data_IF_903541256211
#
_entry.id   IF_903541256211
#
_cell.length_a   1.000
_cell.length_b   1.000
_cell.length_c   1.000
_cell.angle_alpha   90.00
_cell.angle_beta   90.00
_cell.angle_gamma   90.00
#
_symmetry.space_group_name_H-M   'P 1'
#
loop_
_entity.id
_entity.type
_entity.pdbx_description
1 polymer ?
#
# COMPACT_ATOMS: atom_id res chain seq x y z
N UNK A 1 14.40 20.39 1.55
CA UNK A 1 14.84 21.60 2.70
C UNK A 1 14.52 20.44 4.29
N UNK A 2 15.65 20.06 4.61
CA UNK A 2 16.06 19.01 5.53
C UNK A 2 15.00 19.56 6.93
N UNK A 3 14.10 19.14 7.73
CA UNK A 3 13.68 19.60 8.88
C UNK A 3 14.84 19.49 9.89
N UNK A 4 15.22 21.09 10.62
CA UNK A 4 16.39 21.33 11.15
C UNK A 4 15.74 20.29 13.03
N UNK A 5 16.52 19.80 13.57
CA UNK A 5 16.02 19.44 14.53
C UNK A 5 16.56 21.02 15.73
N UNK A 6 15.62 21.30 16.17
CA UNK A 6 15.38 22.57 17.19
C UNK A 6 16.07 21.78 18.32
N UNK A 7 17.97 21.81 18.51
CA UNK A 7 18.18 21.56 19.95
C UNK A 7 17.69 22.92 20.88
N UNK A 8 17.23 22.86 21.68
CA UNK A 8 17.14 23.99 22.70
C UNK A 8 17.34 23.02 24.27
N UNK A 9 18.29 22.58 24.89
CA UNK A 9 18.22 22.11 25.79
C UNK A 9 17.76 20.95 26.36
N UNK A 10 18.49 19.76 26.50
CA UNK A 10 18.08 18.19 26.77
C UNK A 10 16.64 18.03 26.89
N UNK A 11 15.68 18.20 26.47
CA UNK A 11 14.25 17.97 26.00
C UNK A 11 14.37 17.48 24.09
N UNK A 12 14.03 16.60 24.11
CA UNK A 12 13.83 16.37 22.42
C UNK A 12 12.73 16.04 22.88
N UNK A 13 12.26 17.01 22.13
CA UNK A 13 10.59 17.37 22.04
C UNK A 13 10.35 16.54 21.19
N UNK A 14 9.49 15.02 21.62
CA UNK A 14 9.15 14.05 20.57
C UNK A 14 8.07 14.55 19.86
N UNK A 15 7.83 14.57 18.66
CA UNK A 15 7.42 15.12 17.57
C UNK A 15 6.29 14.13 17.63
N UNK A 16 4.89 14.95 17.86
CA UNK A 16 4.08 13.73 18.04
C UNK A 16 3.50 13.41 16.71
N UNK A 17 3.35 12.27 16.18
CA UNK A 17 2.41 11.52 14.77
C UNK A 17 1.06 11.62 14.97
N UNK A 18 0.28 12.32 14.02
CA UNK A 18 -0.72 12.67 13.70
C UNK A 18 -1.72 11.47 13.16
N UNK A 19 -2.72 10.19 13.54
CA UNK A 19 -3.63 9.84 12.85
C UNK A 19 -5.06 10.16 12.70
N UNK A 20 -5.76 10.05 11.73
CA UNK A 20 -6.88 10.73 11.66
C UNK A 20 -7.99 9.67 10.97
N UNK A 21 -9.08 9.18 11.89
CA UNK A 21 -9.60 7.87 11.22
C UNK A 21 -10.96 8.60 10.96
N UNK A 22 -11.86 8.42 10.28
CA UNK A 22 -13.04 9.15 9.84
C UNK A 22 -14.29 7.96 9.21
N UNK A 23 -15.32 7.71 9.97
CA UNK A 23 -16.58 7.19 9.31
C UNK A 23 -16.79 7.58 7.93
N UNK A 24 -17.17 7.16 7.30
CA UNK A 24 -18.44 7.24 6.39
C UNK A 24 -19.68 6.71 6.02
N UNK A 25 -19.97 6.43 7.01
CA UNK A 25 -21.57 5.64 6.95
C UNK A 25 -22.06 6.93 6.80
N UNK A 26 -22.60 6.88 5.82
CA UNK A 26 -24.04 8.13 5.70
C UNK A 26 -23.57 9.59 5.55
N UNK A 27 -22.19 9.09 5.02
CA UNK A 27 -21.35 10.85 4.91
C UNK A 27 -21.23 10.49 3.16
N UNK A 28 -21.01 11.60 2.41
CA UNK A 28 -20.47 11.91 1.21
C UNK A 28 -18.51 11.47 1.45
N UNK A 29 -18.40 10.59 0.62
CA UNK A 29 -16.64 10.25 0.67
C UNK A 29 -15.85 11.31 0.07
N UNK A 30 -16.37 12.32 -0.67
CA UNK A 30 -15.61 13.27 -1.21
C UNK A 30 -15.20 14.52 -0.16
N UNK A 31 -16.58 14.46 1.03
CA UNK A 31 -16.46 15.65 1.99
C UNK A 31 -15.57 14.65 3.43
N UNK A 32 -15.73 13.46 3.25
CA UNK A 32 -15.07 12.60 4.75
C UNK A 32 -13.09 12.94 3.89
N UNK A 33 -13.35 12.86 2.72
CA UNK A 33 -11.45 13.12 2.40
C UNK A 33 -11.31 14.14 2.36
N UNK A 34 -11.77 15.40 1.74
CA UNK A 34 -11.55 16.68 1.91
C UNK A 34 -11.08 16.92 3.70
N UNK A 35 -12.31 16.58 4.60
CA UNK A 35 -11.85 16.71 5.73
C UNK A 35 -10.22 16.21 6.60
N UNK A 36 -10.35 14.88 6.01
CA UNK A 36 -8.96 13.81 6.36
C UNK A 36 -7.84 14.89 5.66
N UNK A 37 -8.07 15.45 4.66
CA UNK A 37 -6.80 16.03 4.09
C UNK A 37 -6.17 17.51 4.54
N UNK A 38 -7.60 18.00 4.52
CA UNK A 38 -7.75 19.43 5.84
C UNK A 38 -6.37 19.64 6.86
N UNK A 39 -7.48 18.53 7.54
CA UNK A 39 -6.55 17.71 9.17
C UNK A 39 -4.92 17.72 8.93
N UNK A 40 -4.80 17.24 7.41
CA UNK A 40 -3.45 16.68 7.77
C UNK A 40 -2.62 18.11 6.92
N UNK A 41 -3.10 19.34 6.42
CA UNK A 41 -2.45 20.13 5.85
C UNK A 41 -1.91 20.09 4.84
N UNK A 42 -2.90 19.05 3.60
CA UNK A 42 -2.30 18.94 2.29
C UNK A 42 -2.15 19.79 1.29
N UNK A 43 -2.65 21.25 1.32
CA UNK A 43 -2.47 22.30 0.56
C UNK A 43 -0.69 22.34 0.66
N UNK A 44 -0.27 22.72 1.80
CA UNK A 44 1.52 22.67 1.73
C UNK A 44 2.38 21.61 1.05
N UNK A 45 1.33 20.55 1.20
CA UNK A 45 2.22 18.95 0.10
C UNK A 45 2.02 19.08 -1.03
N UNK A 46 0.86 19.28 -1.53
CA UNK A 46 0.71 19.50 -2.81
C UNK A 46 0.62 21.03 -3.50
N UNK A 47 1.81 21.38 -4.51
CA UNK A 47 2.03 22.53 -4.89
C UNK A 47 0.57 22.74 -5.74
N UNK A 48 0.10 24.21 -5.86
CA UNK A 48 -1.16 24.54 -7.14
C UNK A 48 -0.30 24.31 -8.59
N UNK A 49 -1.29 23.61 -9.18
CA UNK A 49 -0.47 22.72 -10.39
C UNK A 49 0.64 22.00 -10.27
N UNK A 50 1.24 21.52 -9.20
CA UNK A 50 2.33 20.36 -8.95
C UNK A 50 1.86 19.29 -9.79
N UNK A 51 2.57 18.37 -10.18
CA UNK A 51 2.58 16.41 -10.66
C UNK A 51 2.21 16.05 -8.92
N UNK A 52 0.71 15.92 -8.68
CA UNK A 52 0.78 14.55 -8.11
C UNK A 52 0.13 13.11 -8.63
N UNK A 53 1.24 11.98 -7.62
CA UNK A 53 0.99 11.07 -8.41
C UNK A 53 0.23 9.95 -7.31
N UNK A 54 -0.85 9.45 -7.60
CA UNK A 54 -1.64 8.85 -6.53
C UNK A 54 -1.32 6.69 -6.72
N UNK A 55 -0.70 6.22 -5.77
CA UNK A 55 -0.59 5.09 -5.58
C UNK A 55 -1.68 4.12 -4.92
N UNK A 56 -2.67 3.83 -5.35
CA UNK A 56 -3.75 2.96 -5.28
C UNK A 56 -2.56 1.32 -4.47
N UNK A 57 -3.46 0.44 -4.07
CA UNK A 57 -3.31 -0.76 -3.52
C UNK A 57 -4.12 -1.87 -4.37
N UNK A 58 -3.66 -1.92 -6.23
CA UNK A 58 -4.08 -3.08 -6.77
C UNK A 58 -3.34 -4.28 -6.73
N UNK A 59 -3.54 -5.35 -6.11
CA UNK A 59 -3.61 -6.68 -6.39
C UNK A 59 -3.84 -7.89 -6.67
N UNK A 60 -5.12 -7.60 -6.74
CA UNK A 60 -5.98 -8.31 -7.39
C UNK A 60 -6.65 -8.06 -8.67
N UNK A 61 -6.95 -9.19 -9.52
CA UNK A 61 -7.33 -9.23 -11.34
C UNK A 61 -8.52 -10.11 -11.32
N UNK A 62 -9.23 -10.44 -10.44
CA UNK A 62 -10.32 -11.49 -10.45
C UNK A 62 -11.50 -10.36 -10.15
N UNK A 63 -12.51 -10.62 -10.95
CA UNK A 63 -13.25 -10.10 -10.83
C UNK A 63 -14.42 -10.02 -9.10
N UNK A 64 -14.62 -10.78 -9.19
CA UNK A 64 -15.27 -11.43 -7.75
C UNK A 64 -14.57 -11.07 -6.83
N UNK A 65 -13.57 -10.72 -6.64
CA UNK A 65 -12.49 -10.31 -5.97
C UNK A 65 -12.23 -8.76 -5.35
N UNK A 66 -12.19 -8.35 -6.84
CA UNK A 66 -11.47 -6.65 -6.83
C UNK A 66 -11.66 -5.99 -5.99
N UNK A 67 -13.07 -5.64 -5.54
CA UNK A 67 -14.17 -4.77 -4.24
C UNK A 67 -13.03 -5.36 -2.86
N UNK A 68 -12.59 -6.48 -2.60
CA UNK A 68 -12.20 -6.76 -1.03
C UNK A 68 -10.72 -6.59 -1.31
N UNK A 69 -10.07 -6.81 -2.49
CA UNK A 69 -8.67 -7.10 -2.12
C UNK A 69 -7.70 -5.19 -2.65
N UNK A 70 -8.88 -5.08 -3.68
CA UNK A 70 -8.04 -3.63 -4.10
C UNK A 70 -8.39 -2.24 -3.72
N UNK A 71 -7.44 -1.61 -3.72
CA UNK A 71 -8.36 0.38 -3.11
C UNK A 71 -9.53 0.36 -4.39
N UNK A 72 -10.72 1.14 -3.26
CA UNK A 72 -12.22 1.01 -4.34
C UNK A 72 -11.70 2.04 -4.97
N UNK A 73 -12.58 2.03 -5.80
CA UNK A 73 -12.59 3.12 -6.90
C UNK A 73 -13.79 4.10 -6.21
N UNK A 74 -14.75 4.27 -4.99
CA UNK A 74 -14.80 5.22 -4.49
C UNK A 74 -14.20 6.06 -4.03
N UNK A 75 -13.12 5.90 -3.30
CA UNK A 75 -12.09 6.28 -2.07
C UNK A 75 -11.20 7.14 -3.30
N UNK A 76 -10.62 6.27 -4.47
CA UNK A 76 -10.13 7.15 -5.87
C UNK A 76 -11.18 8.54 -6.34
N UNK A 77 -11.74 8.14 -6.51
CA UNK A 77 -12.93 9.14 -6.79
C UNK A 77 -13.08 10.29 -6.05
N UNK A 78 -13.31 10.23 -4.53
CA UNK A 78 -13.16 11.25 -3.69
C UNK A 78 -11.76 11.88 -3.69
N UNK A 79 -10.43 11.04 -3.76
CA UNK A 79 -8.90 11.68 -3.39
C UNK A 79 -9.27 12.50 -5.14
N UNK A 80 -9.53 12.01 -6.21
CA UNK A 80 -9.58 12.83 -7.22
C UNK A 80 -10.49 14.07 -7.47
N UNK A 81 -11.44 13.80 -6.71
CA UNK A 81 -12.21 15.60 -7.04
C UNK A 81 -11.60 16.15 -6.16
N UNK A 82 -11.13 16.28 -4.89
CA UNK A 82 -10.14 17.11 -3.81
C UNK A 82 -9.51 17.89 -4.75
N UNK A 83 -7.94 17.09 -5.20
CA UNK A 83 -7.10 16.96 -5.14
C UNK A 83 -7.41 17.70 -6.69
N UNK A 84 -8.57 17.58 -7.84
CA UNK A 84 -8.43 18.50 -8.52
C UNK A 84 -9.09 19.58 -8.75
N UNK A 85 -8.96 20.21 -7.34
CA UNK A 85 -9.50 21.93 -6.95
C UNK A 85 -8.36 22.00 -6.92
N UNK A 86 -7.23 21.87 -6.92
CA UNK A 86 -5.06 22.32 -6.86
C UNK A 86 -4.97 22.30 -7.96
N UNK A 87 -4.86 21.02 -8.22
CA UNK A 87 -3.90 20.84 -9.77
C UNK A 87 -4.54 19.65 -10.80
N UNK A 88 -4.72 19.88 -12.21
CA UNK A 88 -4.97 19.25 -13.14
C UNK A 88 -4.43 17.90 -13.19
N UNK A 89 -2.84 17.91 -13.04
CA UNK A 89 -1.68 16.99 -13.44
C UNK A 89 -1.53 16.22 -12.47
N UNK A 90 -2.67 14.94 -12.53
CA UNK A 90 -2.86 13.67 -11.15
C UNK A 90 -2.54 12.66 -12.31
N UNK A 91 -1.78 11.28 -11.95
CA UNK A 91 -1.55 10.71 -12.38
C UNK A 91 -2.03 9.26 -11.54
N UNK A 92 -2.56 8.16 -11.39
CA UNK A 92 -3.36 7.02 -10.95
C UNK A 92 -2.24 5.98 -11.33
N UNK A 93 -0.95 5.07 -10.71
CA UNK A 93 0.20 4.43 -11.12
C UNK A 93 -0.22 3.18 -10.03
N UNK A 94 0.11 1.92 -10.85
CA UNK A 94 0.57 1.19 -10.39
C UNK A 94 1.58 -0.23 -11.39
N UNK A 95 2.17 -0.99 -11.29
CA UNK A 95 2.78 -1.57 -11.83
C UNK A 95 2.33 -3.24 -12.03
N UNK A 96 2.57 -4.00 -13.11
CA UNK A 96 1.85 -5.38 -13.70
C UNK A 96 2.19 -6.02 -12.38
N UNK A 97 1.02 -7.45 -12.52
CA UNK A 97 1.47 -7.96 -11.41
C UNK A 97 1.96 -9.18 -12.34
N UNK A 98 2.56 -10.47 -11.45
CA UNK A 98 3.12 -11.60 -12.03
C UNK A 98 2.33 -12.06 -13.04
N UNK A 99 0.73 -12.01 -12.92
CA UNK A 99 -0.39 -12.82 -13.56
C UNK A 99 -1.14 -11.88 -14.66
N UNK A 100 -1.23 -10.59 -14.17
CA UNK A 100 -1.92 -9.90 -14.89
C UNK A 100 -1.16 -8.28 -15.14
N UNK A 101 -1.88 -8.07 -16.40
CA UNK A 101 -1.34 -6.01 -16.81
C UNK A 101 -1.89 -5.21 -15.96
N UNK A 102 -1.57 -4.37 -15.41
CA UNK A 102 -2.18 -3.07 -14.68
C UNK A 102 -3.64 -2.92 -15.15
N UNK A 103 -3.09 -2.49 -16.58
CA UNK A 103 -4.40 -1.62 -17.73
C UNK A 103 -5.75 -2.83 -17.50
N UNK A 104 -5.38 -4.13 -17.38
CA UNK A 104 -7.00 -5.00 -17.23
C UNK A 104 -7.16 -4.55 -15.91
N UNK A 105 -6.82 -4.53 -15.05
CA UNK A 105 -7.49 -4.18 -13.93
C UNK A 105 -8.01 -2.86 -14.01
N UNK A 106 -7.31 -1.64 -14.27
CA UNK A 106 -7.79 -0.44 -14.30
C UNK A 106 -9.06 0.08 -15.18
N UNK A 107 -9.31 -1.13 -16.22
CA UNK A 107 -10.77 -1.29 -16.95
C UNK A 107 -11.71 -1.96 -16.32
N UNK A 108 -11.22 -3.14 -15.70
CA UNK A 108 -12.32 -3.65 -14.70
C UNK A 108 -12.79 -3.03 -13.61
N UNK A 109 -12.07 -1.87 -12.92
CA UNK A 109 -12.21 -0.99 -11.85
C UNK A 109 -13.02 0.11 -12.42
N UNK A 110 -13.06 0.34 -13.89
CA UNK A 110 -13.50 1.54 -14.32
C UNK A 110 -13.18 2.89 -13.92
N UNK A 111 -11.48 2.78 -13.94
CA UNK A 111 -10.98 4.15 -13.56
C UNK A 111 -10.91 5.14 -14.67
N UNK A 112 -11.31 4.86 -16.14
CA UNK A 112 -11.53 5.70 -17.76
C UNK A 112 -12.08 6.85 -17.14
N UNK A 113 -13.37 6.73 -16.02
CA UNK A 113 -14.03 7.32 -15.29
C UNK A 113 -13.58 8.54 -15.21
N UNK A 114 -12.49 8.66 -13.85
CA UNK A 114 -11.58 9.31 -13.53
C UNK A 114 -10.59 10.17 -14.41
N UNK A 115 -10.29 9.90 -15.62
CA UNK A 115 -10.14 10.14 -16.60
C UNK A 115 -10.77 11.26 -17.44
N UNK A 116 -11.94 10.72 -17.52
CA UNK A 116 -13.21 11.65 -18.35
C UNK A 116 -13.45 12.28 -17.22
N UNK A 117 -13.58 12.39 -16.14
CA UNK A 117 -13.95 13.24 -14.91
C UNK A 117 -12.98 14.48 -14.49
N UNK A 118 -11.58 13.90 -14.39
CA UNK A 118 -11.24 14.65 -13.83
C UNK A 118 -9.69 15.04 -14.67
N UNK A 119 -9.60 14.76 -15.91
CA UNK A 119 -8.21 14.34 -16.82
C UNK A 119 -6.85 13.93 -16.18
N UNK A 120 -7.27 13.06 -15.25
CA UNK A 120 -6.46 11.37 -14.47
C UNK A 120 -5.51 11.03 -15.65
N UNK A 121 -4.05 10.53 -15.21
CA UNK A 121 -3.56 9.55 -16.40
C UNK A 121 -3.50 8.57 -15.32
N UNK A 122 -3.96 7.22 -16.06
CA UNK A 122 -3.82 5.83 -15.94
C UNK A 122 -2.30 5.91 -16.29
N UNK A 123 -1.16 5.55 -15.22
CA UNK A 123 0.17 5.03 -15.89
C UNK A 123 0.35 3.58 -15.35
N UNK A 124 1.19 2.60 -16.28
CA UNK A 124 1.50 1.65 -15.96
C UNK A 124 2.80 1.58 -15.48
N UNK A 125 3.26 1.50 -14.74
CA UNK A 125 4.72 1.95 -13.55
C UNK A 125 5.74 0.97 -14.75
N UNK A 126 5.49 -0.61 -15.02
CA UNK A 126 6.21 -1.45 -15.84
C UNK A 126 6.55 -0.86 -17.21
N UNK A 127 5.99 0.32 -17.71
CA UNK A 127 6.29 0.00 -18.96
C UNK A 127 6.58 1.64 -19.38
N UNK A 128 6.78 2.21 -17.98
CA UNK A 128 7.33 3.74 -17.61
C UNK A 128 8.63 3.89 -17.96
N UNK A 129 9.13 4.99 -18.22
CA UNK A 129 10.29 5.34 -18.40
C UNK A 129 11.68 5.46 -17.34
N UNK A 130 12.25 4.86 -16.72
CA UNK A 130 13.04 4.39 -15.65
C UNK A 130 14.50 5.24 -15.35
N UNK A 131 14.47 5.73 -14.04
CA UNK A 131 15.74 6.35 -13.68
C UNK A 131 16.46 5.21 -12.95
N UNK A 132 17.71 5.31 -12.88
CA UNK A 132 18.78 4.53 -11.98
C UNK A 132 18.81 5.27 -10.52
N UNK A 133 18.57 4.32 -9.79
CA UNK A 133 18.88 4.67 -7.94
C UNK A 133 20.15 4.31 -7.19
N UNK A 134 20.90 5.33 -7.19
CA UNK A 134 22.08 5.12 -6.46
C UNK A 134 21.65 4.47 -4.52
N UNK A 135 21.46 3.21 -4.27
CA UNK A 135 21.11 2.70 -3.48
C UNK A 135 21.62 0.84 -3.22
N UNK A 136 22.41 1.18 -2.27
CA UNK A 136 23.36 -0.24 -2.39
C UNK A 136 22.60 -1.27 -2.17
N UNK A 137 21.52 -1.66 -1.31
CA UNK A 137 20.38 -2.90 -1.37
C UNK A 137 19.46 -2.67 -2.59
N UNK A 138 19.40 -1.83 -3.63
CA UNK A 138 18.90 -1.58 -4.77
C UNK A 138 19.75 -1.01 -5.82
N UNK A 139 20.97 -1.80 -5.88
CA UNK A 139 21.79 -1.55 -7.09
C UNK A 139 21.35 -1.71 -8.23
N UNK A 140 21.30 -1.71 -9.44
CA UNK A 140 21.01 -2.06 -10.64
C UNK A 140 18.94 -1.47 -10.87
N UNK A 141 18.45 -1.27 -9.63
CA UNK A 141 17.28 -1.03 -9.45
C UNK A 141 17.24 0.14 -10.22
N UNK A 142 15.85 -0.04 -10.75
CA UNK A 142 15.47 1.05 -11.74
C UNK A 142 14.12 1.56 -11.29
N UNK A 143 13.85 2.90 -10.73
CA UNK A 143 12.51 3.22 -10.52
C UNK A 143 12.04 4.16 -11.72
N UNK A 144 10.58 4.16 -11.83
CA UNK A 144 9.39 5.01 -13.08
C UNK A 144 9.66 6.31 -12.89
N UNK A 145 10.17 7.27 -13.72
CA UNK A 145 10.60 8.61 -13.96
C UNK A 145 8.89 9.33 -13.35
N UNK A 146 7.75 8.68 -13.42
CA UNK A 146 6.60 9.06 -13.25
C UNK A 146 6.61 9.76 -11.32
N UNK A 147 7.05 8.62 -10.42
CA UNK A 147 7.54 8.76 -9.45
C UNK A 147 8.56 9.55 -8.82
N UNK A 148 9.61 9.31 -9.56
CA UNK A 148 10.77 10.48 -9.14
C UNK A 148 10.55 12.10 -9.51
N UNK A 149 9.72 12.22 -10.73
CA UNK A 149 9.13 13.71 -11.23
C UNK A 149 8.18 14.51 -10.32
N UNK A 150 7.79 13.39 -9.42
CA UNK A 150 6.45 13.63 -8.83
C UNK A 150 6.72 15.29 -8.50
N UNK A 151 5.87 15.91 -8.11
CA UNK A 151 5.93 16.68 -6.84
C UNK A 151 5.46 16.79 -5.33
N UNK A 152 4.20 15.72 -5.43
CA UNK A 152 3.46 15.03 -4.56
C UNK A 152 3.34 13.47 -4.65
N UNK A 153 4.03 12.73 -3.78
CA UNK A 153 3.95 11.44 -3.82
C UNK A 153 2.81 11.24 -3.07
N UNK A 154 1.31 10.46 -3.37
CA UNK A 154 -0.14 10.51 -2.22
C UNK A 154 0.34 8.72 -2.52
N UNK A 155 0.50 7.64 -1.06
CA UNK A 155 -0.26 6.39 -1.14
C UNK A 155 -1.54 6.26 -0.50
N UNK A 156 -2.51 5.32 -1.33
CA UNK A 156 -3.79 5.04 -1.44
C UNK A 156 -3.79 3.26 -0.68
N UNK A 157 -2.82 2.99 0.63
CA UNK A 157 -3.42 1.52 0.80
C UNK A 157 -4.45 0.90 1.09
N UNK A 158 -4.87 -0.24 1.18
CA UNK A 158 -5.97 -1.30 1.70
C UNK A 158 -5.87 -1.89 2.85
N UNK A 159 -6.57 -1.28 3.83
CA UNK A 159 -6.97 -2.49 5.00
C UNK A 159 -7.05 -3.69 5.20
N UNK A 160 -5.60 -4.30 5.11
CA UNK A 160 -5.50 -5.55 5.04
C UNK A 160 -4.43 -6.45 5.83
N UNK A 161 -4.52 -7.88 6.19
CA UNK A 161 -3.50 -8.58 6.66
C UNK A 161 -3.43 -9.35 5.59
N UNK A 162 -1.73 -9.85 5.72
CA UNK A 162 -1.34 -10.48 4.70
C UNK A 162 -0.05 -11.52 5.19
N UNK A 163 0.08 -12.49 4.42
CA UNK A 163 0.36 -13.78 4.78
C UNK A 163 1.64 -13.67 5.22
N UNK A 164 2.96 -12.68 4.44
CA UNK A 164 3.88 -12.69 4.30
C UNK A 164 4.75 -11.40 5.14
N UNK A 165 3.64 -10.23 5.23
CA UNK A 165 4.31 -9.19 6.07
C UNK A 165 3.70 -9.18 7.22
N UNK A 166 2.45 -9.99 7.41
CA UNK A 166 1.79 -9.78 8.69
C UNK A 166 0.90 -8.93 8.33
N UNK A 167 0.68 -7.51 8.19
CA UNK A 167 0.02 -6.19 7.08
C UNK A 167 0.54 -5.97 6.31
N UNK A 168 -0.94 -5.34 5.16
CA UNK A 168 -0.60 -4.50 3.68
C UNK A 168 0.04 -3.34 4.09
N UNK A 169 -1.09 -2.48 4.68
CA UNK A 169 -0.76 -0.93 5.21
C UNK A 169 -0.01 -0.37 3.99
N UNK A 170 0.37 1.09 4.54
CA UNK A 170 0.89 2.19 3.94
C UNK A 170 2.34 1.84 3.12
N UNK A 171 2.91 1.62 3.98
CA UNK A 171 4.40 1.22 3.93
C UNK A 171 4.60 0.37 2.67
N UNK A 172 4.13 -1.00 2.83
CA UNK A 172 4.03 -2.27 1.65
C UNK A 172 3.73 -1.69 0.23
N UNK A 173 2.56 -0.34 0.72
CA UNK A 173 2.05 0.01 -1.05
C UNK A 173 3.41 -0.45 -1.76
N UNK A 174 4.22 1.16 -1.39
CA UNK A 174 5.00 1.20 -2.41
C UNK A 174 6.13 -0.14 -2.71
N UNK A 175 5.48 -1.44 -2.84
CA UNK A 175 6.08 -2.50 -3.43
C UNK A 175 5.74 -2.31 -5.18
N UNK A 176 5.06 -2.28 -4.93
CA UNK A 176 3.84 -2.07 -6.19
C UNK A 176 4.80 -0.97 -7.48
N UNK A 177 5.75 0.04 -6.36
CA UNK A 177 6.62 1.27 -7.62
C UNK A 177 7.63 0.22 -8.05
N UNK A 178 8.05 -1.14 -7.38
CA UNK A 178 9.35 -1.76 -8.80
C UNK A 178 8.58 -1.79 -9.81
N UNK A 179 9.03 -1.77 -11.36
CA UNK A 179 9.04 -1.51 -11.82
C UNK A 179 8.72 -2.74 -13.21
N UNK A 180 8.71 -3.98 -12.19
CA UNK A 180 8.60 -5.47 -12.56
C UNK A 180 8.28 -6.10 -12.11
N UNK A 181 7.15 -7.48 -12.77
CA UNK A 181 6.84 -8.36 -12.42
C UNK A 181 7.62 -9.47 -11.57
N UNK A 182 8.85 -9.59 -11.59
CA UNK A 182 9.26 -10.57 -11.09
C UNK A 182 9.60 -10.25 -9.60
N UNK A 183 9.74 -9.13 -9.16
CA UNK A 183 10.10 -8.01 -7.71
C UNK A 183 9.50 -9.59 -6.81
N UNK A 184 9.03 -10.50 -6.90
CA UNK A 184 8.37 -11.46 -6.44
C UNK A 184 9.59 -12.34 -5.93
N UNK A 185 10.84 -12.31 -6.49
CA UNK A 185 12.51 -12.76 -6.37
C UNK A 185 12.66 -11.77 -4.69
N UNK A 186 12.77 -10.79 -4.59
CA UNK A 186 13.06 -9.82 -4.02
C UNK A 186 12.31 -10.39 -2.43
N UNK A 187 11.01 -10.94 -2.33
CA UNK A 187 10.16 -11.19 -1.13
C UNK A 187 11.04 -11.61 -0.07
N UNK A 188 12.52 -12.26 0.09
CA UNK A 188 13.23 -12.81 1.07
C UNK A 188 13.85 -11.90 1.90
N UNK A 189 13.91 -10.18 1.26
CA UNK A 189 13.85 -9.20 1.65
C UNK A 189 13.31 -8.13 2.14
N UNK A 190 11.86 -8.73 2.21
CA UNK A 190 10.62 -7.17 2.08
C UNK A 190 11.16 -6.78 3.72
N UNK A 191 11.10 -7.20 4.51
CA UNK A 191 11.56 -6.25 5.44
C UNK A 191 12.35 -5.06 5.54
N UNK A 192 13.66 -5.68 4.84
CA UNK A 192 14.45 -4.53 4.75
C UNK A 192 14.21 -2.92 3.30
N UNK A 193 13.62 -3.76 2.25
CA UNK A 193 13.68 -3.55 1.13
C UNK A 193 11.95 -2.27 1.17
N UNK A 194 11.08 -2.98 2.11
CA UNK A 194 10.18 -1.90 2.26
C UNK A 194 9.98 -0.32 2.59
N UNK A 195 11.13 -0.44 3.96
CA UNK A 195 11.48 1.14 4.36
C UNK A 195 12.09 1.61 3.64
N UNK A 196 13.66 1.03 3.05
CA UNK A 196 14.16 1.68 1.79
C UNK A 196 13.57 2.43 0.95
N UNK A 197 12.30 1.46 -0.07
CA UNK A 197 12.05 2.30 -1.21
C UNK A 197 10.68 3.82 0.06
N UNK A 198 10.33 3.30 1.12
CA UNK A 198 9.86 4.52 1.43
C UNK A 198 11.14 5.62 2.06
N UNK A 199 12.00 5.41 2.01
CA UNK A 199 13.07 6.26 2.39
C UNK A 199 13.40 6.61 0.93
N UNK A 200 13.21 6.33 -0.08
CA UNK A 200 13.28 6.90 -1.32
C UNK A 200 12.19 7.57 -1.88
N UNK A 201 11.14 6.85 -2.04
CA UNK A 201 10.15 7.54 -2.92
C UNK A 201 9.10 8.59 -1.95
N UNK A 202 9.21 8.60 -0.82
CA UNK A 202 9.37 9.97 -0.11
C UNK A 202 7.69 10.11 -0.12
N UNK A 203 6.42 9.44 0.19
CA UNK A 203 4.97 9.74 0.52
C UNK A 203 5.01 10.89 1.01
N UNK A 204 4.34 11.63 0.67
CA UNK A 204 3.99 13.22 1.50
C UNK A 204 2.80 12.91 2.98
N UNK A 205 2.17 12.08 2.07
CA UNK A 205 1.08 11.00 3.11
C UNK A 205 0.49 9.70 2.56
N UNK A 206 -0.49 9.16 3.33
CA UNK A 206 -1.17 8.25 2.71
C UNK A 206 -2.60 8.31 3.45
N UNK A 207 -3.31 7.80 2.41
CA UNK A 207 -5.02 7.77 2.73
C UNK A 207 -5.62 6.45 2.90
N UNK A 208 -5.44 5.47 3.97
CA UNK A 208 -5.50 4.23 3.86
C UNK A 208 -7.49 3.53 3.29
N UNK A 209 -7.74 3.15 2.80
CA UNK A 209 -8.94 2.53 2.43
C UNK A 209 -9.49 1.16 3.58
N UNK A 210 -10.10 1.58 4.43
CA UNK A 210 -10.54 0.81 5.25
C UNK A 210 -12.72 0.80 4.98
N UNK A 211 -13.25 1.00 4.25
CA UNK A 211 -14.15 1.08 3.82
C UNK A 211 -15.00 -0.52 3.74
N UNK A 212 -14.03 -1.33 2.68
CA UNK A 212 -13.79 -2.74 3.13
C UNK A 212 -12.46 -3.32 3.41
N UNK A 213 -11.94 -3.94 4.39
CA UNK A 213 -11.25 -4.20 5.09
C UNK A 213 -11.13 -5.69 4.64
N UNK A 214 -9.71 -6.56 4.34
CA UNK A 214 -9.60 -7.77 4.22
C UNK A 214 -8.67 -8.20 5.71
N UNK A 215 -9.37 -9.61 6.57
CA UNK A 215 -8.67 -10.83 7.31
C UNK A 215 -7.92 -12.07 6.88
N UNK A 216 -7.73 -12.55 7.68
CA UNK A 216 -7.25 -14.02 8.03
C UNK A 216 -6.24 -14.00 6.37
N UNK A 217 -6.49 -14.66 5.21
CA UNK A 217 -5.56 -15.37 4.03
C UNK A 217 -5.40 -14.34 3.34
N UNK A 218 -5.19 -13.16 3.61
CA UNK A 218 -4.50 -11.70 2.68
C UNK A 218 -3.28 -12.41 1.58
N UNK A 219 -3.05 -11.61 0.84
CA UNK A 219 -3.28 -10.36 0.15
C UNK A 219 -4.70 -10.38 -0.47
N UNK A 220 -5.39 -11.60 -0.90
CA UNK A 220 -6.19 -11.80 -1.78
C UNK A 220 -6.92 -12.71 -1.68
N UNK A 221 -7.11 -13.62 -0.85
CA UNK A 221 -8.18 -14.83 -0.53
C UNK A 221 -8.71 -14.68 1.47
N UNK A 222 -8.66 -13.50 1.69
CA UNK A 222 -8.78 -13.11 3.17
C UNK A 222 -10.49 -13.26 3.10
N UNK A 223 -11.03 -12.94 4.10
CA UNK A 223 -12.42 -12.47 4.64
C UNK A 223 -12.94 -11.10 4.88
N UNK A 224 -13.50 -11.26 4.33
CA UNK A 224 -14.17 -9.46 4.31
C UNK A 224 -15.02 -8.84 5.48
N UNK A 225 -14.39 -7.49 5.42
CA UNK A 225 -14.83 -6.73 6.90
C UNK A 225 -15.51 -5.35 6.65
N UNK A 226 -16.52 -4.94 6.45
CA UNK A 226 -17.07 -3.89 6.12
C UNK A 226 -16.45 -3.00 7.52
N UNK A 227 -16.24 -1.84 7.81
CA UNK A 227 -15.71 -1.63 8.60
C UNK A 227 -15.80 0.23 8.21
N UNK A 228 -16.32 0.74 6.85
CA UNK A 228 -16.93 1.91 6.58
C UNK A 228 -15.92 3.29 6.70
N UNK A 229 -14.36 2.77 7.06
CA UNK A 229 -13.23 3.86 7.86
C UNK A 229 -12.83 4.07 6.74
N UNK A 230 -12.14 5.44 6.69
CA UNK A 230 -10.82 5.74 6.22
C UNK A 230 -9.86 5.81 7.19
N UNK A 231 -8.34 5.71 6.98
CA UNK A 231 -7.87 6.51 7.92
C UNK A 231 -6.56 7.18 6.92
N UNK A 232 -5.81 8.07 7.33
CA UNK A 232 -4.75 8.95 7.02
C UNK A 232 -4.07 9.49 7.84
N UNK A 233 -2.80 9.82 7.39
CA UNK A 233 -1.62 10.63 8.07
C UNK A 233 -0.25 10.40 7.27
N UNK A 234 0.85 11.75 7.71
CA UNK A 234 1.72 12.00 7.01
C UNK A 234 2.42 11.10 7.47
N UNK A 235 2.65 10.41 8.83
CA UNK A 235 3.57 9.16 8.71
C UNK A 235 2.83 7.82 8.41
N UNK A 236 3.56 7.52 7.76
CA UNK A 236 3.24 6.12 7.62
C UNK A 236 3.56 5.01 8.49
N UNK A 237 4.54 4.91 9.30
CA UNK A 237 4.63 3.87 10.20
C UNK A 237 3.50 4.00 11.38
N UNK A 238 3.31 5.41 11.74
CA UNK A 238 1.84 5.32 12.67
C UNK A 238 1.34 5.20 11.99
N UNK A 239 0.54 5.45 10.58
CA UNK A 239 -0.25 4.77 10.36
C UNK A 239 -0.76 3.14 10.26
N UNK A 240 0.59 2.91 9.77
CA UNK A 240 0.12 1.10 9.67
C UNK A 240 0.55 0.78 11.60
N UNK A 241 0.89 1.32 12.43
CA UNK A 241 0.64 0.75 13.78
C UNK A 241 -0.83 1.05 14.47
N UNK A 242 -1.17 2.32 13.64
CA UNK A 242 -2.61 2.28 14.32
C UNK A 242 -3.72 1.41 14.19
N UNK A 243 -3.70 1.28 12.53
CA UNK A 243 -4.34 0.56 12.11
C UNK A 243 -4.60 -0.99 11.94
N UNK A 244 -3.35 -1.43 12.98
CA UNK A 244 -2.83 -2.63 13.12
C UNK A 244 -3.41 -3.09 14.32
N UNK A 245 -3.35 -1.76 15.69
CA UNK A 245 -4.29 -2.10 16.59
C UNK A 245 -5.13 -1.77 16.99
N UNK A 246 -6.01 -0.94 15.88
CA UNK A 246 -7.29 -1.15 15.87
C UNK A 246 -7.84 -2.47 15.44
N UNK A 247 -7.05 -3.14 14.76
CA UNK A 247 -7.14 -4.62 14.28
C UNK A 247 -7.05 -5.50 15.38
N UNK A 248 -6.95 -5.35 16.67
CA UNK A 248 -6.04 -6.23 17.26
C UNK A 248 -4.93 -6.51 17.15
N UNK A 249 -4.08 -6.59 16.16
CA UNK A 249 -2.80 -6.88 15.58
C UNK A 249 -1.49 -5.96 16.22
N UNK A 250 -0.70 -6.80 16.09
CA UNK A 250 0.34 -5.85 17.27
C UNK A 250 1.16 -5.57 16.35
N UNK A 251 1.89 -4.46 15.95
CA UNK A 251 2.94 -3.37 14.86
C UNK A 251 3.98 -4.40 14.70
N UNK A 252 4.57 -5.14 15.96
CA UNK A 252 5.74 -5.63 16.22
C UNK A 252 6.22 -6.89 15.49
N UNK A 253 4.59 -7.32 15.12
CA UNK A 253 5.12 -8.81 14.44
C UNK A 253 5.13 -7.98 12.72
N UNK A 254 5.01 -7.02 12.52
CA UNK A 254 5.68 -6.53 11.23
C UNK A 254 6.74 -6.07 10.72
N UNK A 255 7.73 -6.57 10.60
CA UNK A 255 9.18 -7.03 10.78
C UNK A 255 9.64 -5.33 10.05
N UNK A 256 8.78 -4.77 8.68
CA UNK A 256 8.85 -4.05 7.88
C UNK A 256 8.54 -2.60 8.73
N UNK A 257 7.06 -2.85 9.41
CA UNK A 257 7.35 -1.64 10.36
C UNK A 257 8.32 -1.05 11.26
N UNK A 258 8.80 -2.16 12.17
CA UNK A 258 9.44 -2.43 13.13
C UNK A 258 11.00 -1.57 12.44
N UNK A 259 11.26 -1.99 11.46
CA UNK A 259 12.40 -1.58 10.56
C UNK A 259 12.68 -0.14 10.27
N UNK A 260 11.20 0.11 9.12
CA UNK A 260 10.81 1.76 9.36
C UNK A 260 11.04 2.63 10.62
N UNK A 261 10.48 2.07 11.65
CA UNK A 261 10.39 2.98 12.86
C UNK A 261 12.19 3.10 13.66
N UNK A 262 12.89 2.14 13.09
CA UNK A 262 14.10 1.85 13.51
C UNK A 262 15.17 2.62 12.66
N UNK A 263 14.62 3.35 11.21
CA UNK A 263 15.09 4.17 10.94
C UNK A 263 14.78 5.45 10.23
N UNK A 264 14.18 5.56 11.56
CA UNK A 264 13.39 7.27 11.80
C UNK A 264 12.54 7.54 10.69
N UNK A 265 11.86 6.66 10.33
CA UNK A 265 10.59 6.86 9.18
C UNK A 265 9.42 7.43 9.45
N UNK A 266 9.12 7.27 11.44
CA UNK A 266 8.35 7.55 11.89
C UNK A 266 8.03 6.82 13.23
N UNK A 267 6.88 6.84 13.74
CA UNK A 267 6.56 6.11 15.01
C UNK A 267 5.76 5.18 15.03
N UNK A 268 6.23 3.95 15.84
CA UNK A 268 5.78 2.86 16.24
C UNK A 268 5.21 2.61 17.55
N UNK A 269 5.57 3.50 18.31
CA UNK A 269 5.21 3.37 19.79
C UNK A 269 3.90 4.16 20.05
N UNK A 270 2.79 3.44 20.87
CA UNK A 270 1.65 4.37 21.09
C UNK A 270 1.92 6.00 21.44
N UNK A 271 2.49 5.94 22.48
CA UNK A 271 2.84 6.75 23.36
C UNK A 271 3.52 8.42 22.39
N UNK A 272 3.97 7.84 21.14
CA UNK A 272 4.13 9.09 20.33
C UNK A 272 3.46 9.26 19.06
N UNK A 273 1.91 8.30 19.06
CA UNK A 273 1.13 8.70 17.93
C UNK A 273 -0.51 9.28 18.83
N UNK A 274 -0.62 10.11 18.63
CA UNK A 274 -2.21 10.55 18.74
C UNK A 274 -3.22 10.27 17.45
N UNK A 275 -4.33 9.63 18.23
CA UNK A 275 -5.09 8.89 17.03
C UNK A 275 -6.50 9.98 17.18
N UNK A 276 -6.52 10.77 16.63
CA UNK A 276 -8.53 11.60 16.38
C UNK A 276 -9.41 11.21 15.84
N UNK A 277 -9.98 10.16 16.32
CA UNK A 277 -11.45 9.43 16.21
C UNK A 277 -12.58 10.57 15.63
N UNK A 278 -13.25 9.79 14.57
CA UNK A 278 -14.52 10.70 14.61
C UNK A 278 -15.72 9.82 13.75
N UNK A 279 -16.69 9.13 14.69
CA UNK A 279 -17.67 8.23 14.06
C UNK A 279 -17.21 7.26 13.84
N UNK A 280 -15.88 6.30 14.67
CA UNK A 280 -15.57 4.88 14.44
C UNK A 280 -16.03 4.15 15.72
N UNK A 281 -16.69 3.44 15.43
CA UNK A 281 -17.65 1.87 15.99
C UNK A 281 -16.32 1.07 16.37
N UNK A 282 -16.42 0.86 17.62
CA UNK A 282 -15.32 -0.55 17.93
C UNK A 282 -15.88 -1.60 17.09
N UNK A 283 -14.87 -2.68 16.41
CA UNK A 283 -15.48 -3.76 15.71
C UNK A 283 -14.15 -5.45 16.21
N UNK A 284 -14.67 -6.28 16.31
CA UNK A 284 -14.24 -7.27 16.65
C UNK A 284 -12.68 -7.56 16.13
N UNK A 285 -11.70 -8.57 16.66
CA UNK A 285 -10.07 -8.27 16.25
C UNK A 285 -10.16 -8.85 14.97
N UNK A 286 -9.15 -8.50 14.31
CA UNK A 286 -9.34 -9.03 12.54
C UNK A 286 -8.41 -10.94 13.46
N UNK A 287 -8.51 -11.63 12.01
CA UNK A 287 -8.15 -12.73 12.49
C UNK A 287 -7.02 -12.51 11.55
N UNK A 288 -5.61 -12.92 12.18
CA UNK A 288 -4.29 -12.89 11.82
C UNK A 288 -4.26 -13.71 10.15
N UNK A 289 -3.12 -13.31 9.80
CA UNK A 289 -2.92 -14.38 8.25
C UNK A 289 -2.38 -15.14 8.73
N UNK A 290 -2.70 -16.67 8.72
CA UNK A 290 -1.31 -17.91 9.13
C UNK A 290 -0.78 -17.79 8.07
N UNK A 291 0.52 -17.84 8.36
CA UNK A 291 1.70 -18.50 7.32
C UNK A 291 1.52 -19.83 6.72
N UNK A 292 1.09 -19.53 5.21
CA UNK A 292 0.89 -21.16 4.36
C UNK A 292 1.91 -21.68 3.77
N UNK A 293 2.52 -22.59 4.20
CA UNK A 293 3.92 -23.80 4.29
C UNK A 293 3.91 -23.73 2.47
N UNK A 294 3.18 -23.13 1.66
CA UNK A 294 3.23 -23.09 0.11
C UNK A 294 3.84 -21.76 -0.01
N UNK A 295 3.64 -20.87 0.58
CA UNK A 295 4.39 -19.27 0.23
C UNK A 295 5.79 -19.87 0.95
N UNK A 296 5.87 -20.42 2.04
CA UNK A 296 7.23 -20.59 2.64
C UNK A 296 8.17 -21.57 1.58
N UNK A 297 7.31 -22.26 0.95
CA UNK A 297 7.95 -23.93 -0.10
C UNK A 297 8.84 -22.98 -1.34
N UNK A 298 7.77 -22.03 -1.78
CA UNK A 298 7.68 -20.77 -3.14
C UNK A 298 9.11 -19.43 -2.38
N UNK A 299 9.15 -19.53 -1.25
CA UNK A 299 10.04 -18.63 -0.89
C UNK A 299 11.52 -19.35 -0.49
N UNK A 300 11.66 -20.50 0.06
CA UNK A 300 12.56 -21.47 0.20
C UNK A 300 12.93 -21.54 -1.21
N UNK A 301 12.21 -22.41 -2.39
CA UNK A 301 12.87 -22.92 -4.17
C UNK A 301 13.40 -21.13 -4.30
N UNK A 302 12.61 -19.85 -4.64
CA UNK A 302 13.21 -19.19 -4.73
C UNK A 302 14.61 -18.45 -4.63
N UNK A 303 14.48 -18.78 -3.42
CA UNK A 303 15.91 -18.42 -2.60
C UNK A 303 17.46 -18.97 -2.54
N UNK A 304 16.99 -20.35 -2.87
CA UNK A 304 18.09 -21.37 -2.82
C UNK A 304 18.20 -22.07 -4.29
N UNK A 305 17.33 -21.39 -5.46
CA UNK A 305 17.06 -22.56 -6.73
C UNK A 305 16.74 -21.13 -7.46
N UNK A 306 17.43 -20.31 -7.74
CA UNK A 306 16.84 -19.35 -9.19
C UNK A 306 16.72 -20.12 -10.14
N UNK A 307 17.03 -21.29 -10.73
CA UNK A 307 16.72 -21.81 -11.70
C UNK A 307 14.81 -22.66 -11.75
N UNK A 308 14.53 -22.91 -10.45
CA UNK A 308 13.29 -23.13 -10.43
C UNK A 308 12.35 -22.16 -10.59
N UNK A 309 12.65 -20.76 -10.47
CA UNK A 309 11.90 -19.55 -10.83
C UNK A 309 11.53 -19.60 -12.42
N UNK A 310 13.08 -19.93 -12.95
CA UNK A 310 12.21 -19.14 -14.59
C UNK A 310 11.42 -20.58 -15.09
N UNK A 311 11.79 -21.91 -14.26
CA UNK A 311 11.12 -22.68 -15.04
C UNK A 311 9.74 -22.64 -14.52
N UNK A 312 9.25 -21.94 -12.47
CA UNK A 312 7.94 -22.10 -12.81
C UNK A 312 7.10 -20.12 -13.48
N UNK A 313 7.77 -19.61 -13.84
CA UNK A 313 7.81 -18.50 -14.55
C UNK A 313 7.16 -18.74 -16.22
N UNK A 314 7.54 -19.62 -16.53
CA UNK A 314 7.22 -20.21 -17.68
C UNK A 314 5.69 -20.98 -18.10
N UNK A 315 4.56 -20.54 -18.23
CA UNK A 315 3.43 -20.18 -17.61
C UNK A 315 2.35 -21.63 -17.90
N UNK A 316 3.24 -22.26 -18.91
CA UNK A 316 3.01 -23.75 -18.77
C UNK A 316 2.99 -24.56 -17.45
N UNK A 317 3.73 -24.73 -17.25
CA UNK A 317 4.44 -25.00 -15.78
C UNK A 317 3.68 -24.80 -14.52
N UNK A 318 3.87 -23.38 -14.47
CA UNK A 318 3.14 -22.79 -13.27
C UNK A 318 1.57 -23.21 -13.26
N UNK A 319 0.97 -23.32 -14.11
CA UNK A 319 -0.55 -23.27 -14.14
C UNK A 319 -0.68 -24.79 -13.71
N UNK A 320 0.23 -25.95 -14.44
CA UNK A 320 0.39 -26.60 -13.69
C UNK A 320 0.78 -27.10 -12.59
N UNK A 321 1.74 -26.32 -11.89
CA UNK A 321 1.97 -26.96 -10.66
C UNK A 321 0.75 -26.26 -9.56
N UNK A 322 0.08 -25.14 -10.34
CA UNK A 322 -1.28 -25.03 -9.63
C UNK A 322 -2.34 -25.04 -9.40
N UNK A 323 -2.62 -26.19 -10.75
CA UNK A 323 -3.87 -27.28 -10.72
C UNK A 323 -3.44 -28.38 -9.98
N UNK A 324 -2.31 -28.89 -9.66
CA UNK A 324 -1.45 -29.49 -9.04
C UNK A 324 -2.37 -29.41 -7.31
N UNK A 325 -1.50 -28.31 -7.06
CA UNK A 325 -1.45 -27.73 -5.35
C UNK A 325 -3.11 -27.39 -5.56
N UNK A 326 -3.92 -27.29 -6.50
CA UNK A 326 -5.63 -27.31 -6.27
C UNK A 326 -6.05 -28.62 -6.04
N UNK A 327 -5.19 -29.62 -6.47
CA UNK A 327 -6.17 -30.70 -6.41
C UNK A 327 -5.72 -31.63 -5.31
N UNK A 328 -4.20 -31.17 -4.81
CA UNK A 328 -4.04 -31.72 -3.19
C UNK A 328 -4.57 -30.91 -2.32
N UNK A 329 -5.16 -29.48 -2.03
CA UNK A 329 -5.69 -28.63 -1.49
C UNK A 329 -7.75 -29.74 -1.21
N UNK A 330 -7.74 -30.35 -2.41
CA UNK A 330 -9.43 -30.20 -2.41
C UNK A 330 -9.31 -32.23 -1.63
N UNK A 331 -8.03 -32.92 -1.86
CA UNK A 331 -8.17 -34.06 -1.17
C UNK A 331 -7.64 -34.00 0.56
N UNK A 332 -7.37 -33.15 0.82
CA UNK A 332 -7.09 -32.93 2.28
C UNK A 332 -8.23 -32.22 3.21
N UNK A 333 -9.55 -31.74 2.27
CA UNK A 333 -10.63 -31.78 2.87
C UNK A 333 -11.94 -32.57 3.09
N UNK A 334 -11.59 -33.70 2.30
CA UNK A 334 -12.57 -34.83 2.63
C UNK A 334 -12.05 -36.21 3.67
#
# INVERSE_FOLDING_TARGET
MWQTYNYVGDIVLRTISEVYVRSVLGKEPASVVGDLLDQMGWTELVPSRGFVVVKPNFCEYRSDRLADANTSFLVLDALCAVLSSRTRRIAIVESDGLRYRIEDVFAEMGLERLTERYGVQLVNLTSDKTAVVSEPLLEGFRLPATLTECDCFISVPKFKTHALTYFTGALKNQWGCIPRPDRILLHKHLSLLIPRLNQILKPGFAVMDAIVAMEGRGPTNGTRRDLSLLLASRDLVALDATAMRMAGLRPQHAQHVVEAAARHLGHIDESAIHVNLDGVASFEPFIPAKKEWTLELMNYLTRYRPFVYHVLLNGGLFNAAKSLVTVLRKWRIS
#
